data_IF_462973892781
#
_entry.id   IF_462973892781
#
_cell.length_a   1.000
_cell.length_b   1.000
_cell.length_c   1.000
_cell.angle_alpha   90.00
_cell.angle_beta   90.00
_cell.angle_gamma   90.00
#
_symmetry.space_group_name_H-M   'P 1'
#
loop_
_entity.id
_entity.type
_entity.pdbx_description
1 polymer ?
#
# COMPACT_ATOMS: atom_id res chain seq x y z
N UNK A 1 -8.32 10.57 7.11
CA UNK A 1 -8.49 11.30 6.11
C UNK A 1 -7.27 10.61 4.82
N UNK A 2 -7.83 10.61 3.56
CA UNK A 2 -7.72 9.56 2.59
C UNK A 2 -7.16 10.84 1.45
N UNK A 3 -5.81 11.06 0.92
CA UNK A 3 -5.68 11.64 -0.32
C UNK A 3 -5.51 10.96 -1.42
N UNK A 4 -5.52 11.61 -2.97
CA UNK A 4 -5.29 10.49 -3.98
C UNK A 4 -4.78 9.35 -3.95
N UNK A 5 -3.96 8.84 -4.09
CA UNK A 5 -3.87 7.43 -4.54
C UNK A 5 -4.14 6.19 -3.04
N UNK A 6 -4.77 6.55 -2.06
CA UNK A 6 -4.56 5.71 -0.69
C UNK A 6 -3.93 6.69 0.56
N UNK A 7 -3.40 7.77 0.19
CA UNK A 7 -2.45 8.13 1.21
C UNK A 7 -3.15 8.42 2.30
N UNK A 8 -3.32 7.96 3.64
CA UNK A 8 -3.77 8.34 4.76
C UNK A 8 -3.41 9.41 5.77
N UNK A 9 -3.49 10.10 5.92
CA UNK A 9 -3.24 11.57 6.83
C UNK A 9 -3.21 10.58 8.43
N UNK A 10 -3.97 10.02 8.53
CA UNK A 10 -4.10 9.79 9.96
C UNK A 10 -3.00 8.23 10.34
N UNK A 11 -2.53 7.62 9.57
CA UNK A 11 -1.84 6.64 9.62
C UNK A 11 -0.23 6.97 9.31
N UNK A 12 -0.17 8.25 9.07
CA UNK A 12 1.51 8.68 9.04
C UNK A 12 2.15 9.10 9.98
N UNK A 13 3.25 9.17 10.16
CA UNK A 13 4.22 9.49 11.16
C UNK A 13 4.20 11.16 11.09
N UNK A 14 4.78 11.58 9.75
CA UNK A 14 4.96 12.99 9.93
C UNK A 14 4.29 13.27 8.33
N UNK A 15 3.45 13.67 8.18
CA UNK A 15 2.21 14.31 6.85
C UNK A 15 2.51 15.29 6.57
N UNK A 16 3.10 16.58 7.37
CA UNK A 16 3.83 17.89 6.89
C UNK A 16 5.19 17.44 5.86
N UNK A 17 6.10 16.80 6.19
CA UNK A 17 6.97 16.37 5.40
C UNK A 17 7.45 15.63 4.08
N UNK A 18 6.43 14.84 4.25
CA UNK A 18 5.67 13.99 3.20
C UNK A 18 4.76 15.17 1.75
N UNK A 19 3.88 15.77 2.79
CA UNK A 19 3.19 16.14 1.56
C UNK A 19 4.05 17.45 1.27
N UNK A 20 4.84 18.04 2.04
CA UNK A 20 6.01 19.43 1.54
C UNK A 20 6.64 18.48 0.65
N UNK A 21 7.81 17.62 0.84
CA UNK A 21 8.23 16.88 -0.49
C UNK A 21 7.78 16.55 -1.41
N UNK A 22 6.46 16.01 -1.46
CA UNK A 22 5.64 15.74 -2.63
C UNK A 22 5.10 17.01 -3.21
N UNK A 23 5.52 18.57 -2.91
CA UNK A 23 4.80 19.75 -3.66
C UNK A 23 4.14 20.03 -3.18
N UNK A 24 2.98 19.57 -1.99
CA UNK A 24 1.85 20.54 -1.57
C UNK A 24 2.47 21.54 -1.32
N UNK A 25 1.58 23.09 -1.11
CA UNK A 25 1.81 23.93 -0.70
C UNK A 25 0.79 24.44 -0.03
N UNK A 26 0.97 25.84 1.02
CA UNK A 26 -0.41 26.59 1.37
C UNK A 26 -0.92 27.20 0.50
N UNK A 27 -2.28 27.43 0.92
CA UNK A 27 -3.27 27.13 1.72
C UNK A 27 -3.71 25.53 2.41
N UNK A 28 -3.41 24.46 1.14
CA UNK A 28 -3.90 23.15 1.53
C UNK A 28 -2.95 22.18 2.44
N UNK A 29 -1.69 22.53 2.56
CA UNK A 29 -0.30 21.75 3.20
C UNK A 29 -1.08 21.89 4.41
N UNK A 30 -1.42 23.35 4.91
CA UNK A 30 -1.49 22.94 6.68
C UNK A 30 -3.07 22.64 7.02
N UNK A 31 -3.92 23.31 5.94
CA UNK A 31 -5.29 22.39 6.14
C UNK A 31 -4.94 20.48 6.31
N UNK A 32 -4.51 20.23 5.20
CA UNK A 32 -4.52 18.72 5.13
C UNK A 32 -3.44 18.16 6.87
N UNK A 33 -2.50 18.89 6.92
CA UNK A 33 -1.80 18.52 7.83
C UNK A 33 -2.82 18.42 9.23
N UNK A 34 -3.71 19.56 9.55
CA UNK A 34 -4.52 19.40 10.32
C UNK A 34 -5.62 18.92 10.52
N UNK A 35 -5.70 17.87 9.74
CA UNK A 35 -7.02 16.48 9.48
C UNK A 35 -6.14 15.28 10.17
N UNK A 36 -4.57 15.97 11.02
CA UNK A 36 -4.02 14.15 11.45
C UNK A 36 -4.94 14.10 12.57
N UNK A 37 -4.89 12.51 12.38
CA UNK A 37 -5.59 12.05 13.77
C UNK A 37 -7.29 12.07 13.61
N UNK A 38 -7.50 12.62 12.79
CA UNK A 38 -9.27 12.50 12.70
C UNK A 38 -9.74 11.53 12.24
N UNK A 39 -10.92 10.86 12.92
CA UNK A 39 -11.19 9.78 12.22
C UNK A 39 -12.82 9.74 12.72
N UNK A 40 -13.61 8.92 11.47
CA UNK A 40 -14.95 8.78 11.87
C UNK A 40 -15.78 10.44 11.00
N UNK A 41 -16.74 10.48 12.54
CA UNK A 41 -17.61 11.71 12.65
C UNK A 41 -16.52 13.18 12.03
N UNK A 42 -15.34 13.07 13.25
CA UNK A 42 -14.59 13.83 13.22
C UNK A 42 -13.69 14.58 11.77
N UNK A 43 -13.59 13.59 11.12
CA UNK A 43 -13.09 13.24 10.06
C UNK A 43 -13.75 14.22 8.71
N UNK A 44 -14.99 13.51 9.18
CA UNK A 44 -16.10 14.13 7.60
C UNK A 44 -16.32 15.37 8.69
N UNK A 45 -16.57 16.14 9.29
CA UNK A 45 -16.86 17.29 10.25
C UNK A 45 -15.68 18.30 9.69
N UNK A 46 -14.38 17.96 9.65
CA UNK A 46 -13.51 18.73 9.35
C UNK A 46 -13.36 19.22 8.05
N UNK A 47 -13.57 17.88 6.99
CA UNK A 47 -13.59 17.80 5.31
C UNK A 47 -15.12 18.48 5.27
N UNK A 48 -16.18 19.01 5.82
CA UNK A 48 -17.25 19.74 5.61
C UNK A 48 -17.14 21.09 5.88
N UNK A 49 -15.97 21.57 7.31
CA UNK A 49 -15.35 22.23 7.16
C UNK A 49 -14.47 23.50 6.35
N UNK A 50 -13.95 22.67 4.77
CA UNK A 50 -13.05 23.27 4.02
C UNK A 50 -13.89 24.39 3.78
N UNK A 51 -13.05 25.59 3.51
CA UNK A 51 -12.99 27.01 2.50
C UNK A 51 -13.45 26.55 0.99
N UNK A 52 -13.98 27.40 0.75
CA UNK A 52 -14.15 27.65 -0.59
C UNK A 52 -12.58 27.46 -1.17
N UNK A 53 -11.94 28.30 -0.98
CA UNK A 53 -10.07 28.13 -1.57
C UNK A 53 -9.81 26.81 -1.29
N UNK A 54 -9.82 25.92 -0.09
CA UNK A 54 -8.96 24.66 0.14
C UNK A 54 -10.37 23.86 -0.98
N UNK A 55 -11.32 23.86 -1.26
CA UNK A 55 -11.80 23.18 -2.15
C UNK A 55 -11.48 23.41 -3.29
N UNK A 56 -11.10 24.22 -4.11
CA UNK A 56 -10.31 24.43 -5.36
C UNK A 56 -8.69 24.33 -5.98
N UNK A 57 -8.32 23.17 -4.27
CA UNK A 57 -7.14 23.21 -4.70
C UNK A 57 -7.23 20.95 -4.94
N UNK A 58 -6.63 20.65 -5.98
CA UNK A 58 -6.51 19.57 -6.02
C UNK A 58 -4.83 19.00 -6.16
N UNK A 59 -4.81 17.57 -5.36
CA UNK A 59 -3.36 17.30 -5.50
C UNK A 59 -2.92 16.89 -7.14
N UNK A 60 -2.13 17.42 -7.64
CA UNK A 60 -1.64 16.68 -8.98
C UNK A 60 -1.18 15.28 -9.33
N UNK A 61 -1.46 14.49 -10.49
CA UNK A 61 -0.64 13.42 -10.72
C UNK A 61 0.35 12.98 -9.91
N UNK A 62 1.60 14.17 -10.57
CA UNK A 62 3.00 14.28 -9.88
C UNK A 62 3.05 13.98 -8.50
N UNK A 63 2.22 14.96 -7.47
CA UNK A 63 2.06 14.93 -6.26
C UNK A 63 1.44 13.50 -5.79
N UNK A 64 0.22 13.15 -6.04
CA UNK A 64 0.13 11.26 -5.90
C UNK A 64 1.17 10.61 -6.13
N UNK A 65 2.00 10.58 -6.93
CA UNK A 65 3.11 9.34 -7.36
C UNK A 65 3.88 10.06 -6.39
N UNK A 66 4.91 10.82 -6.30
CA UNK A 66 5.61 11.61 -4.62
C UNK A 66 5.46 10.64 -3.45
N UNK A 67 4.45 11.23 -3.45
CA UNK A 67 3.48 10.51 -1.67
C UNK A 67 2.82 8.80 -2.19
N UNK A 68 2.91 8.27 -3.35
CA UNK A 68 2.74 7.17 -3.32
C UNK A 68 4.39 6.28 -3.05
N UNK A 69 5.14 6.80 -4.48
CA UNK A 69 6.74 6.23 -3.73
C UNK A 69 7.07 6.53 -2.23
N UNK A 70 7.05 7.00 -1.84
CA UNK A 70 7.31 7.12 -0.31
C UNK A 70 6.76 5.84 0.81
N UNK A 71 5.29 5.70 0.64
CA UNK A 71 4.67 4.82 0.71
C UNK A 71 5.37 3.26 0.18
N UNK A 72 5.34 3.43 -0.80
CA UNK A 72 6.04 2.22 -0.93
C UNK A 72 7.34 1.64 -0.97
N UNK A 73 8.47 2.40 -0.82
CA UNK A 73 9.49 2.61 -0.18
C UNK A 73 9.32 1.76 1.28
N UNK A 74 8.21 2.54 1.85
CA UNK A 74 7.85 2.05 3.29
C UNK A 74 7.66 0.75 3.31
N UNK A 75 6.66 0.58 2.67
CA UNK A 75 6.06 -1.06 2.26
C UNK A 75 7.46 -2.41 1.89
N UNK A 76 7.79 -1.55 0.58
CA UNK A 76 8.88 -2.31 0.64
C UNK A 76 10.17 -2.85 1.45
N UNK A 77 10.15 -1.87 2.35
CA UNK A 77 11.74 -2.07 3.56
C UNK A 77 11.10 -2.86 4.66
N UNK A 78 9.58 -2.94 4.86
CA UNK A 78 8.69 -4.03 5.43
C UNK A 78 8.54 -5.24 5.19
N UNK A 79 8.55 -5.48 3.66
CA UNK A 79 8.49 -6.85 3.72
C UNK A 79 9.80 -7.14 4.03
N UNK A 80 10.87 -6.26 2.98
CA UNK A 80 12.01 -7.20 3.94
C UNK A 80 12.70 -7.66 5.02
N UNK A 81 12.17 -6.30 5.63
CA UNK A 81 12.48 -6.94 7.22
C UNK A 81 11.91 -7.89 7.44
N UNK A 82 10.50 -8.33 7.13
CA UNK A 82 9.41 -9.14 7.57
C UNK A 82 10.50 -10.65 6.92
N UNK A 83 10.47 -10.63 5.84
CA UNK A 83 11.16 -11.73 4.78
C UNK A 83 12.01 -12.22 5.18
N UNK A 84 12.97 -11.12 5.58
CA UNK A 84 14.90 -11.19 5.89
C UNK A 84 14.42 -12.09 7.99
N UNK A 85 13.51 -11.90 8.19
CA UNK A 85 13.52 -12.99 9.59
C UNK A 85 13.82 -14.23 9.80
N UNK A 86 14.81 -14.39 10.45
CA UNK A 86 15.24 -15.82 10.50
C UNK A 86 14.18 -16.80 10.36
N UNK A 87 13.27 -16.88 11.05
CA UNK A 87 12.05 -18.07 10.73
C UNK A 87 11.48 -18.26 9.58
N UNK A 88 11.38 -17.32 9.02
CA UNK A 88 10.95 -16.74 7.58
C UNK A 88 12.01 -17.37 6.70
N UNK A 89 12.78 -16.92 6.52
CA UNK A 89 14.22 -17.69 5.69
C UNK A 89 14.54 -18.87 5.85
N UNK A 90 14.44 -19.39 6.68
CA UNK A 90 14.29 -20.73 6.77
C UNK A 90 13.07 -21.38 6.63
N UNK A 91 12.03 -20.99 6.64
CA UNK A 91 10.79 -21.71 6.12
C UNK A 91 10.53 -21.32 4.86
N UNK A 92 10.65 -20.31 4.11
CA UNK A 92 10.43 -20.19 2.73
C UNK A 92 12.04 -19.45 2.18
N UNK A 93 12.89 -19.24 2.55
CA UNK A 93 14.39 -18.90 2.10
C UNK A 93 14.20 -17.37 2.32
N UNK A 94 15.43 -17.06 0.92
CA UNK A 94 16.07 -15.64 1.40
C UNK A 94 15.12 -14.77 -0.14
N UNK A 95 14.49 -13.95 0.25
CA UNK A 95 13.82 -12.89 -0.85
C UNK A 95 14.79 -11.80 -0.89
N UNK A 96 15.13 -12.35 -2.49
CA UNK A 96 16.17 -11.22 -3.39
C UNK A 96 15.53 -10.17 -4.05
N UNK A 97 14.62 -9.22 -3.68
CA UNK A 97 14.15 -8.38 -4.33
C UNK A 97 14.53 -7.68 -5.33
N UNK A 98 15.32 -7.30 -6.44
CA UNK A 98 15.40 -7.16 -7.08
C UNK A 98 16.03 -7.88 -8.41
N UNK A 99 15.70 -9.41 -7.75
CA UNK A 99 15.71 -10.35 -8.95
C UNK A 99 14.73 -11.09 -9.51
N UNK A 100 13.61 -10.44 -8.30
CA UNK A 100 11.83 -10.62 -8.46
C UNK A 100 11.40 -10.06 -9.62
N UNK A 101 10.17 -10.62 -9.99
CA UNK A 101 9.80 -9.38 -11.24
C UNK A 101 9.07 -8.47 -10.84
N UNK A 102 8.86 -7.21 -11.76
CA UNK A 102 8.01 -6.10 -11.30
C UNK A 102 6.87 -6.45 -11.00
N UNK A 103 5.84 -7.20 -11.49
CA UNK A 103 4.34 -7.52 -11.81
C UNK A 103 4.40 -8.52 -10.40
N UNK A 104 5.51 -9.69 -9.82
CA UNK A 104 5.31 -10.11 -8.28
C UNK A 104 5.77 -8.86 -7.11
N UNK A 105 6.96 -7.73 -7.24
CA UNK A 105 6.73 -7.20 -6.55
C UNK A 105 5.84 -6.13 -6.23
N UNK A 106 4.98 -6.13 -7.43
CA UNK A 106 3.68 -4.98 -7.29
C UNK A 106 2.60 -5.87 -6.40
N UNK A 107 2.30 -7.33 -6.64
CA UNK A 107 1.44 -8.10 -5.49
C UNK A 107 2.06 -8.23 -4.23
N UNK A 108 3.21 -7.67 -4.14
CA UNK A 108 3.78 -8.14 -2.59
C UNK A 108 3.91 -6.73 -1.71
N UNK A 109 3.52 -5.81 -2.26
CA UNK A 109 3.09 -4.51 -2.42
C UNK A 109 1.65 -4.05 -1.61
N UNK A 110 1.21 -4.88 -2.93
CA UNK A 110 -0.31 -4.48 -2.47
C UNK A 110 -0.94 -5.38 -1.26
N UNK A 111 -0.22 -6.77 -1.42
CA UNK A 111 -1.07 -7.52 0.26
C UNK A 111 -0.04 -6.87 1.08
N UNK A 112 0.70 -6.24 1.02
CA UNK A 112 1.39 -5.44 2.51
C UNK A 112 0.40 -4.64 3.01
N UNK A 113 0.56 -3.59 1.43
CA UNK A 113 -0.06 -2.05 2.06
C UNK A 113 -1.50 -2.30 2.04
N UNK A 114 -2.36 -3.52 1.58
CA UNK A 114 -4.02 -3.80 2.28
C UNK A 114 -3.63 -4.21 3.71
N UNK A 115 -2.72 -4.88 4.10
CA UNK A 115 -2.53 -5.58 5.32
C UNK A 115 -2.92 -7.44 5.35
N UNK A 116 -2.70 -7.98 3.95
CA UNK A 116 -3.13 -8.99 3.39
C UNK A 116 -1.86 -10.09 3.69
N UNK A 117 -0.40 -9.48 4.21
CA UNK A 117 1.01 -10.00 4.21
C UNK A 117 1.17 -10.43 5.45
N UNK A 118 -0.02 -11.66 5.98
CA UNK A 118 0.49 -11.80 7.34
C UNK A 118 1.07 -12.77 7.56
N UNK A 119 0.97 -13.75 8.64
CA UNK A 119 1.60 -14.51 9.15
C UNK A 119 0.65 -16.02 8.49
N UNK A 120 -0.59 -16.18 8.73
CA UNK A 120 -1.12 -16.76 7.79
C UNK A 120 -0.50 -17.24 6.50
N UNK A 121 -1.08 -16.17 5.69
CA UNK A 121 -0.97 -15.97 4.60
C UNK A 121 0.46 -16.50 3.91
N UNK A 122 1.32 -15.79 4.27
CA UNK A 122 2.62 -15.89 4.40
C UNK A 122 3.32 -17.54 4.44
N UNK A 123 2.35 -18.96 5.06
CA UNK A 123 2.23 -20.30 4.91
C UNK A 123 2.44 -20.53 2.84
N UNK A 124 1.52 -20.11 2.18
CA UNK A 124 1.14 -20.19 1.14
C UNK A 124 2.30 -19.62 0.08
N UNK A 125 2.05 -18.25 0.42
CA UNK A 125 2.71 -17.18 -0.63
C UNK A 125 3.97 -16.59 -0.56
N UNK A 126 4.69 -16.76 0.42
CA UNK A 126 6.24 -16.61 0.47
C UNK A 126 6.96 -16.92 -0.41
N UNK A 127 6.69 -18.28 -0.29
CA UNK A 127 7.93 -19.16 -0.98
C UNK A 127 7.92 -19.31 -2.51
N UNK A 128 6.61 -18.68 -2.78
CA UNK A 128 6.50 -18.58 -4.26
C UNK A 128 7.49 -17.28 -4.59
N UNK A 129 7.29 -16.08 -3.62
CA UNK A 129 7.94 -14.90 -3.97
C UNK A 129 9.05 -15.11 -3.65
N UNK A 130 9.87 -15.70 -3.75
CA UNK A 130 11.02 -16.22 -2.96
C UNK A 130 11.79 -16.99 -4.40
N UNK A 131 10.53 -17.90 -4.65
CA UNK A 131 11.24 -18.81 -5.72
C UNK A 131 10.71 -18.07 -7.25
N UNK A 132 10.28 -16.64 -7.06
CA UNK A 132 10.20 -15.93 -8.47
C UNK A 132 8.97 -16.53 -9.04
N UNK A 133 7.81 -17.50 -8.66
CA UNK A 133 7.17 -18.50 -9.60
C UNK A 133 5.57 -17.93 -9.76
N UNK A 134 5.64 -17.26 -10.72
CA UNK A 134 4.34 -16.64 -10.97
C UNK A 134 3.04 -17.10 -11.38
N UNK A 135 3.60 -18.71 -11.64
CA UNK A 135 2.35 -19.16 -11.90
C UNK A 135 1.94 -19.99 -10.72
N UNK A 136 2.52 -20.44 -9.56
CA UNK A 136 2.44 -21.04 -8.23
C UNK A 136 1.65 -19.50 -7.52
N UNK A 137 1.97 -18.29 -7.71
CA UNK A 137 1.56 -17.05 -7.14
C UNK A 137 -0.22 -16.72 -7.89
N UNK A 138 -0.39 -16.97 -9.20
CA UNK A 138 -1.45 -17.27 -9.49
C UNK A 138 -2.15 -17.68 -8.98
N UNK A 139 -2.27 -19.32 -8.61
CA UNK A 139 -2.71 -19.93 -8.12
C UNK A 139 -3.15 -20.06 -6.75
N UNK A 140 -2.14 -19.77 -5.95
CA UNK A 140 -2.22 -19.11 -4.27
C UNK A 140 -3.36 -18.16 -4.09
N UNK A 141 -3.14 -16.71 -5.31
CA UNK A 141 -4.09 -15.87 -5.35
C UNK A 141 -5.46 -16.45 -5.58
N UNK A 142 -5.44 -17.24 -6.59
CA UNK A 142 -6.91 -17.47 -7.02
C UNK A 142 -7.92 -18.16 -5.92
N UNK A 143 -6.99 -18.74 -5.22
CA UNK A 143 -7.59 -19.74 -4.55
C UNK A 143 -8.49 -18.65 -3.08
N UNK A 144 -9.54 -18.39 -3.46
CA UNK A 144 -10.59 -17.57 -2.23
C UNK A 144 -10.56 -18.24 -0.82
N UNK A 145 -10.09 -19.33 -0.38
CA UNK A 145 -10.15 -19.78 0.85
C UNK A 145 -9.02 -19.76 1.62
N UNK A 146 -7.96 -19.04 0.49
CA UNK A 146 -6.70 -18.44 1.20
C UNK A 146 -7.21 -16.98 2.03
N UNK A 147 -7.95 -16.35 1.32
CA UNK A 147 -8.52 -14.86 1.71
C UNK A 147 -9.94 -14.82 1.97
N UNK A 148 -10.39 -15.73 2.67
CA UNK A 148 -11.80 -15.06 3.23
C UNK A 148 -12.37 -13.80 3.74
N UNK A 149 -11.05 -12.58 3.76
CA UNK A 149 -11.49 -11.84 4.87
C UNK A 149 -11.01 -10.39 3.13
N UNK A 150 -10.98 -11.18 1.98
CA UNK A 150 -10.67 -9.82 0.76
C UNK A 150 -11.95 -10.11 0.00
N UNK A 151 -12.05 -9.00 -0.62
CA UNK A 151 -13.07 -9.10 -1.41
C UNK A 151 -13.07 -9.44 -2.39
N UNK A 152 -14.07 -10.19 -3.27
CA UNK A 152 -13.92 -10.98 -4.52
C UNK A 152 -13.26 -10.37 -5.48
N UNK A 153 -13.97 -8.78 -5.55
CA UNK A 153 -13.57 -7.99 -6.59
C UNK A 153 -11.63 -7.78 -6.73
N UNK A 154 -11.48 -7.80 -5.64
CA UNK A 154 -10.07 -7.03 -5.28
C UNK A 154 -9.36 -8.86 -5.40
N UNK A 155 -10.02 -9.79 -5.32
CA UNK A 155 -8.54 -11.39 -5.81
C UNK A 155 -8.78 -11.43 -6.98
N UNK A 156 -10.12 -10.65 -7.72
CA UNK A 156 -10.29 -10.70 -9.27
C UNK A 156 -9.06 -9.80 -9.83
N UNK A 157 -9.08 -8.70 -9.06
CA UNK A 157 -7.91 -7.92 -9.93
C UNK A 157 -6.91 -8.03 -9.89
N UNK A 158 -6.37 -9.01 -9.12
CA UNK A 158 -4.84 -9.47 -8.61
C UNK A 158 -4.58 -10.01 -9.65
N UNK A 159 -5.41 -11.32 -9.82
CA UNK A 159 -5.61 -12.76 -10.99
C UNK A 159 -5.23 -11.69 -12.09
N UNK A 160 -6.28 -11.10 -12.78
CA UNK A 160 -6.06 -10.06 -14.28
C UNK A 160 -4.80 -9.41 -14.51
N UNK A 161 -4.70 -8.33 -13.15
CA UNK A 161 -2.98 -7.78 -13.04
C UNK A 161 -1.77 -9.06 -13.59
N UNK A 162 -2.35 -10.30 -12.77
CA UNK A 162 -1.32 -11.38 -12.85
C UNK A 162 -1.03 -11.87 -14.27
N UNK A 163 -2.30 -12.08 -14.74
CA UNK A 163 -2.35 -12.42 -16.57
C UNK A 163 -2.14 -11.80 -17.21
N UNK A 164 -2.07 -10.35 -16.58
CA UNK A 164 -1.39 -9.70 -18.11
C UNK A 164 -2.86 -8.52 -19.03
N UNK A 165 -3.56 -8.91 -17.98
CA UNK A 165 -5.21 -8.33 -18.96
C UNK A 165 -5.62 -6.52 -18.10
#
# INVERSE_FOLDING_TARGET
MTIGRGYDLGQQPDPKTDLANAGVREPLLSWLVGAKGKQGQAAKAYLNSASKEIRLHTITRKQQYKLFISVYEVMKQSVLSISGGGVNQKDYGILSWDSVSKKIQDIIIDLRYRGDYHKPSRKFIQKPFVENDLEKIKQEISRKSNWESVPLERVSERVRYLEGQ
#
